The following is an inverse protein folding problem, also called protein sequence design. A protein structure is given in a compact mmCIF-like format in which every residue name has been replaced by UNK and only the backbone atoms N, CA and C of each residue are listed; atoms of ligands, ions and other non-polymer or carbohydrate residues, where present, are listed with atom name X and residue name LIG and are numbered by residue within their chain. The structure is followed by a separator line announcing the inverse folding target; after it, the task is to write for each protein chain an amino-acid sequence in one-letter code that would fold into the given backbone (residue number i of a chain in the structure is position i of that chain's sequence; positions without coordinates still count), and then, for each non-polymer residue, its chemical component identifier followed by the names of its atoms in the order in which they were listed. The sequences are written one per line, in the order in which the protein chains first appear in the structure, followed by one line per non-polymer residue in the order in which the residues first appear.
data_IF_135954566776
#
_entry.id   IF_135954566776
#
_cell.length_a   1.000
_cell.length_b   1.000
_cell.length_c   1.000
_cell.angle_alpha   90.00
_cell.angle_beta   90.00
_cell.angle_gamma   90.00
#
_symmetry.space_group_name_H-M   'P 1'
#
loop_
_entity.id
_entity.type
_entity.pdbx_description
1 polymer ?
#
# COMPACT_ATOMS: atom_id res chain seq x y z
N UNK A 1 -15.73 -31.44 45.65
CA UNK A 1 -15.54 -32.16 44.28
C UNK A 1 -14.30 -31.26 44.04
N UNK A 2 -13.00 -31.26 43.90
CA UNK A 2 -12.03 -30.48 43.02
C UNK A 2 -11.75 -31.09 42.05
N UNK A 3 -11.20 -30.53 40.78
CA UNK A 3 -11.22 -30.91 39.29
C UNK A 3 -9.70 -30.09 38.45
N UNK A 4 -8.82 -30.97 38.41
CA UNK A 4 -7.69 -30.27 38.30
C UNK A 4 -7.22 -30.14 37.19
N UNK A 5 -6.66 -28.47 37.03
CA UNK A 5 -6.01 -28.12 36.03
C UNK A 5 -5.00 -28.72 34.91
N UNK A 6 -5.33 -29.11 33.76
CA UNK A 6 -4.31 -30.39 33.07
C UNK A 6 -3.56 -28.77 32.10
N UNK A 7 -2.26 -28.63 33.15
CA UNK A 7 -1.26 -27.41 32.24
C UNK A 7 -1.20 -28.51 31.08
N UNK A 8 -1.61 -27.73 29.84
CA UNK A 8 -1.00 -27.96 28.63
C UNK A 8 0.50 -26.70 28.39
N UNK A 9 1.11 -27.87 28.07
CA UNK A 9 2.76 -27.59 27.35
C UNK A 9 2.94 -26.78 26.25
N UNK A 10 3.94 -25.89 26.11
CA UNK A 10 3.34 -24.79 25.32
C UNK A 10 4.46 -25.43 24.07
N UNK A 11 3.30 -25.69 22.50
CA UNK A 11 3.52 -25.95 21.09
C UNK A 11 4.35 -24.69 20.65
N UNK A 12 3.97 -23.78 21.02
CA UNK A 12 4.58 -22.43 20.59
C UNK A 12 6.15 -22.28 21.19
N UNK A 13 6.69 -23.29 21.39
CA UNK A 13 8.27 -23.02 21.81
C UNK A 13 8.83 -24.07 20.54
N UNK A 14 8.30 -24.37 19.95
CA UNK A 14 9.13 -25.49 19.19
C UNK A 14 9.14 -24.45 17.23
N UNK A 15 7.57 -24.21 17.27
CA UNK A 15 7.54 -23.18 16.15
C UNK A 15 8.34 -22.33 16.16
N UNK A 16 8.57 -20.76 17.41
CA UNK A 16 9.46 -20.16 17.77
C UNK A 16 10.90 -20.24 16.92
N UNK A 17 11.38 -21.67 17.63
CA UNK A 17 13.09 -22.39 16.98
C UNK A 17 12.78 -22.78 15.42
N UNK A 18 12.02 -23.37 15.33
CA UNK A 18 11.93 -23.45 13.52
C UNK A 18 11.82 -22.13 12.96
N UNK A 19 10.98 -21.40 13.24
CA UNK A 19 10.79 -20.22 12.12
C UNK A 19 12.00 -19.60 12.35
N UNK A 20 13.22 -19.19 13.78
CA UNK A 20 14.79 -18.97 13.82
C UNK A 20 15.42 -19.49 12.93
N UNK A 21 14.95 -20.90 12.83
CA UNK A 21 16.23 -21.42 11.79
C UNK A 21 16.24 -21.09 10.09
N UNK A 22 14.45 -20.83 9.88
CA UNK A 22 14.02 -20.89 8.27
C UNK A 22 14.61 -19.00 8.07
N UNK A 23 14.49 -18.42 9.03
CA UNK A 23 15.01 -16.80 8.65
C UNK A 23 16.36 -16.91 8.78
N UNK A 24 16.83 -17.36 9.48
CA UNK A 24 18.24 -17.16 9.35
C UNK A 24 18.76 -18.30 7.50
N UNK A 25 18.14 -19.16 7.53
CA UNK A 25 18.52 -20.03 6.47
C UNK A 25 18.27 -18.96 5.04
N UNK A 26 17.25 -18.00 5.07
CA UNK A 26 16.90 -17.64 4.12
C UNK A 26 17.86 -15.89 4.14
N UNK A 27 18.10 -15.43 5.18
CA UNK A 27 19.54 -14.53 5.36
C UNK A 27 20.74 -14.78 4.65
N UNK A 28 21.23 -16.06 4.90
CA UNK A 28 22.39 -16.95 4.64
C UNK A 28 21.83 -16.87 3.00
N UNK A 29 21.03 -17.59 2.44
CA UNK A 29 20.25 -17.73 1.03
C UNK A 29 20.82 -16.51 0.03
N UNK A 30 20.51 -15.33 0.71
CA UNK A 30 20.02 -13.71 0.46
C UNK A 30 21.71 -13.17 0.49
N UNK A 31 22.58 -13.30 1.57
CA UNK A 31 23.83 -12.93 1.69
C UNK A 31 24.86 -13.66 0.17
N UNK A 32 24.43 -14.94 0.61
CA UNK A 32 25.38 -15.94 -0.58
C UNK A 32 24.58 -15.17 -1.57
N UNK A 33 23.83 -14.53 -2.49
CA UNK A 33 23.18 -14.41 -3.89
C UNK A 33 23.68 -12.88 -3.51
N UNK A 34 24.12 -11.88 -2.94
CA UNK A 34 24.77 -10.59 -2.61
C UNK A 34 26.21 -10.61 -3.20
N UNK A 35 26.65 -11.63 -2.38
CA UNK A 35 28.12 -11.60 -2.18
C UNK A 35 28.05 -12.68 -3.96
N UNK A 36 27.90 -13.22 -4.41
CA UNK A 36 27.90 -13.69 -5.77
C UNK A 36 27.48 -12.53 -7.16
N UNK A 37 26.50 -11.50 -6.91
CA UNK A 37 26.13 -10.22 -7.22
C UNK A 37 27.74 -9.84 -7.60
N UNK A 38 28.05 -9.11 -5.94
CA UNK A 38 29.76 -8.11 -5.87
C UNK A 38 30.63 -8.96 -6.89
N UNK A 39 30.77 -10.38 -6.93
CA UNK A 39 31.94 -10.96 -6.99
C UNK A 39 31.60 -10.83 -9.11
N UNK A 40 30.10 -11.36 -9.72
CA UNK A 40 30.11 -10.82 -10.90
C UNK A 40 30.59 -9.14 -11.17
N UNK A 41 30.06 -8.13 -10.25
CA UNK A 41 30.43 -6.79 -11.23
C UNK A 41 31.80 -6.53 -10.60
N UNK A 42 32.35 -7.05 -9.49
CA UNK A 42 34.01 -7.09 -9.70
C UNK A 42 34.77 -7.70 -10.84
N UNK A 43 34.15 -8.90 -11.00
CA UNK A 43 35.02 -9.41 -12.26
C UNK A 43 34.68 -8.68 -13.74
N UNK A 44 33.20 -8.08 -13.59
CA UNK A 44 33.24 -6.91 -15.22
C UNK A 44 33.95 -6.04 -14.72
N UNK A 45 34.25 -5.27 -13.60
CA UNK A 45 35.13 -4.27 -13.78
C UNK A 45 36.32 -4.69 -13.57
N UNK A 46 37.46 -5.91 -13.73
CA UNK A 46 38.68 -5.96 -13.88
C UNK A 46 38.27 -6.39 -15.66
N UNK A 47 37.47 -7.12 -16.05
CA UNK A 47 37.88 -7.37 -17.42
C UNK A 47 37.54 -5.90 -18.62
N UNK A 48 37.23 -5.07 -17.87
CA UNK A 48 36.78 -3.34 -18.69
C UNK A 48 38.29 -3.17 -18.56
N UNK A 49 38.63 -3.05 -17.25
CA UNK A 49 39.73 -2.47 -17.06
C UNK A 49 41.24 -3.31 -17.72
N UNK A 50 41.33 -4.24 -18.08
CA UNK A 50 41.89 -5.17 -18.50
C UNK A 50 41.82 -5.02 -20.28
N UNK A 51 40.56 -4.38 -20.84
CA UNK A 51 40.00 -4.44 -22.35
C UNK A 51 40.74 -2.93 -22.59
N UNK A 52 40.36 -1.94 -21.48
CA UNK A 52 41.03 -0.30 -21.56
C UNK A 52 42.80 -0.29 -21.54
N UNK A 53 43.42 -1.10 -20.73
CA UNK A 53 44.96 -1.35 -20.89
C UNK A 53 45.24 -2.18 -22.14
N UNK A 54 44.28 -2.69 -23.07
CA UNK A 54 44.86 -3.50 -24.17
C UNK A 54 44.92 -2.41 -25.07
N UNK A 55 43.73 -1.80 -25.05
CA UNK A 55 43.73 -0.22 -26.08
C UNK A 55 44.85 0.58 -25.62
N UNK A 56 44.98 1.10 -24.40
CA UNK A 56 46.03 2.12 -24.43
C UNK A 56 47.68 1.52 -24.76
N UNK A 57 47.97 0.25 -24.73
CA UNK A 57 48.79 -0.87 -25.25
C UNK A 57 48.83 -0.60 -27.01
N UNK A 58 47.43 -0.96 -27.94
CA UNK A 58 47.89 -0.74 -29.20
C UNK A 58 47.84 0.68 -29.72
N UNK A 59 47.43 1.79 -28.81
CA UNK A 59 47.94 3.25 -29.50
C UNK A 59 49.22 3.55 -29.14
N UNK A 60 49.89 3.14 -27.90
CA UNK A 60 51.55 2.88 -27.98
C UNK A 60 52.17 2.37 -28.81
N UNK A 61 51.46 1.25 -29.66
CA UNK A 61 52.13 0.73 -30.44
C UNK A 61 52.04 1.20 -32.67
N UNK A 62 50.92 1.16 -32.52
CA UNK A 62 50.26 2.57 -34.18
C UNK A 62 51.48 3.39 -34.04
N UNK A 63 51.89 4.11 -33.13
CA UNK A 63 52.51 6.07 -33.28
C UNK A 63 53.73 4.97 -33.95
N UNK A 64 54.35 3.72 -33.47
CA UNK A 64 55.48 4.11 -33.90
C UNK A 64 56.13 3.19 -35.24
N UNK A 65 54.95 3.12 -35.96
CA UNK A 65 55.18 2.69 -37.60
C UNK A 65 55.49 3.96 -38.61
N UNK A 66 55.05 5.28 -38.19
CA UNK A 66 55.01 6.45 -38.83
C UNK A 66 56.44 6.78 -39.19
N UNK A 67 57.07 7.28 -38.43
CA UNK A 67 58.52 7.42 -37.98
C UNK A 67 59.60 7.54 -38.85
N UNK A 68 59.04 6.06 -40.36
CA UNK A 68 60.37 5.67 -41.22
C UNK A 68 60.48 5.98 -42.63
N UNK A 69 59.53 6.85 -42.75
CA UNK A 69 59.42 7.52 -44.38
C UNK A 69 60.48 9.11 -44.59
N UNK A 70 61.71 9.18 -43.93
CA UNK A 70 62.18 10.14 -44.52
C UNK A 70 63.63 9.65 -44.20
N UNK A 71 64.05 9.68 -45.57
CA UNK A 71 65.43 9.10 -46.05
C UNK A 71 65.96 10.26 -47.23
N UNK A 72 67.12 11.13 -46.22
CA UNK A 72 68.17 12.07 -46.58
C UNK A 72 69.75 11.65 -46.58
N UNK A 73 70.50 11.32 -46.85
CA UNK A 73 71.55 10.96 -46.71
C UNK A 73 73.00 11.96 -46.64
N UNK A 74 73.76 11.98 -45.79
CA UNK A 74 75.28 11.97 -46.12
C UNK A 74 75.96 11.88 -45.04
N UNK A 75 77.29 11.20 -44.72
CA UNK A 75 79.10 11.34 -44.52
C UNK A 75 79.17 11.09 -43.32
N UNK A 76 80.26 10.40 -42.69
CA UNK A 76 80.08 10.03 -41.53
C UNK A 76 81.28 10.17 -39.95
N UNK A 77 80.45 9.35 -39.00
CA UNK A 77 81.38 9.71 -37.82
C UNK A 77 83.05 9.90 -37.32
N UNK A 78 82.92 10.78 -36.77
CA UNK A 78 84.44 10.44 -35.70
C UNK A 78 84.57 10.56 -34.21
N UNK A 79 84.34 9.57 -33.55
CA UNK A 79 83.92 9.09 -32.20
C UNK A 79 85.02 9.53 -30.95
N UNK A 80 84.26 9.62 -30.05
CA UNK A 80 85.55 10.09 -28.71
C UNK A 80 84.45 8.76 -27.59
N UNK A 81 85.44 9.05 -26.50
CA UNK A 81 85.56 7.29 -25.64
C UNK A 81 85.48 7.53 -24.55
N UNK A 82 84.20 6.85 -23.82
CA UNK A 82 84.53 6.09 -22.29
C UNK A 82 83.52 5.25 -21.93
N UNK A 83 83.31 4.73 -20.66
CA UNK A 83 84.22 3.39 -20.26
C UNK A 83 83.70 3.14 -19.07
N UNK A 84 83.37 1.97 -19.13
CA UNK A 84 83.19 0.75 -17.78
C UNK A 84 82.49 -0.31 -18.18
N UNK A 85 82.98 -1.27 -18.15
CA UNK A 85 83.72 -1.92 -17.14
C UNK A 85 82.58 -2.45 -15.87
N UNK A 86 81.91 -3.87 -15.61
CA UNK A 86 82.57 -4.83 -15.93
C UNK A 86 81.89 -6.54 -15.10
N UNK A 87 81.68 -7.71 -15.46
CA UNK A 87 82.95 -8.78 -15.83
C UNK A 87 82.43 -9.95 -16.00
N UNK A 88 81.93 -10.83 -17.33
CA UNK A 88 81.49 -12.30 -17.54
C UNK A 88 81.98 -12.92 -18.83
N UNK A 89 82.93 -13.67 -18.84
CA UNK A 89 82.93 -14.61 -20.00
C UNK A 89 83.16 -15.94 -19.89
N UNK A 90 83.95 -16.89 -20.65
CA UNK A 90 82.35 -17.13 -21.83
C UNK A 90 82.43 -18.95 -22.05
N UNK A 91 81.56 -19.24 -23.42
CA UNK A 91 81.64 -20.62 -23.99
C UNK A 91 81.53 -19.97 -25.39
N UNK A 92 82.38 -20.74 -26.14
CA UNK A 92 82.47 -20.44 -27.47
C UNK A 92 81.71 -21.63 -28.43
N UNK A 93 81.49 -21.13 -29.68
CA UNK A 93 82.34 -21.61 -31.08
C UNK A 93 81.15 -21.74 -32.12
N UNK A 94 82.00 -21.26 -33.63
CA UNK A 94 81.86 -21.31 -34.53
C UNK A 94 80.03 -21.00 -34.83
N UNK A 95 80.32 -20.21 -36.14
CA UNK A 95 80.87 -19.15 -36.86
C UNK A 95 80.25 -18.23 -37.83
N UNK A 96 81.03 -17.44 -38.28
CA UNK A 96 80.87 -16.64 -39.11
C UNK A 96 81.62 -17.18 -40.47
N UNK A 97 80.46 -17.77 -41.55
CA UNK A 97 80.96 -17.84 -42.71
C UNK A 97 80.75 -16.22 -43.77
N UNK A 98 81.92 -15.67 -43.71
CA UNK A 98 81.42 -14.58 -45.31
C UNK A 98 81.72 -15.73 -46.45
N UNK A 99 80.62 -15.11 -47.04
CA UNK A 99 80.51 -15.63 -48.67
C UNK A 99 80.38 -14.39 -49.49
N UNK A 100 80.60 -13.25 -49.74
CA UNK A 100 80.40 -12.29 -50.64
C UNK A 100 81.46 -12.91 -51.81
N UNK A 101 80.68 -13.86 -52.53
CA UNK A 101 81.10 -14.35 -53.89
C UNK A 101 79.88 -14.93 -54.59
N UNK A 102 79.29 -14.49 -55.14
CA UNK A 102 79.43 -15.17 -56.40
C UNK A 102 78.16 -14.43 -57.70
N UNK A 103 78.80 -14.19 -58.81
CA UNK A 103 77.99 -13.64 -59.83
C UNK A 103 76.77 -13.24 -59.73
N UNK A 104 76.51 -11.57 -59.82
CA UNK A 104 75.51 -10.79 -60.90
C UNK A 104 75.15 -11.18 -62.62
N UNK A 105 75.23 -12.65 -61.93
CA UNK A 105 74.58 -13.01 -63.99
C UNK A 105 73.30 -13.31 -63.83
N UNK A 106 72.55 -11.76 -64.31
CA UNK A 106 71.02 -12.18 -65.04
C UNK A 106 70.74 -12.67 -66.29
N UNK A 107 70.28 -13.17 -66.37
CA UNK A 107 70.71 -14.12 -67.32
C UNK A 107 69.49 -13.38 -68.79
N UNK A 108 70.27 -13.03 -69.63
CA UNK A 108 69.54 -12.03 -71.30
C UNK A 108 68.33 -12.73 -71.24
N UNK A 109 67.58 -13.38 -71.08
CA UNK A 109 66.58 -14.16 -72.08
C UNK A 109 65.20 -14.14 -71.42
N UNK A 110 64.98 -13.16 -70.38
CA UNK A 110 63.83 -12.72 -69.74
C UNK A 110 64.00 -10.54 -70.12
N UNK A 111 63.63 -10.15 -70.85
CA UNK A 111 63.35 -8.67 -71.23
C UNK A 111 63.58 -7.53 -70.07
N UNK A 112 64.02 -6.40 -69.96
CA UNK A 112 63.97 -5.86 -68.73
C UNK A 112 62.71 -5.50 -68.29
N UNK A 113 61.58 -5.23 -69.12
CA UNK A 113 60.34 -5.12 -68.90
C UNK A 113 59.41 -5.81 -68.52
N UNK A 114 60.13 -7.43 -68.12
CA UNK A 114 58.93 -8.50 -67.84
C UNK A 114 59.95 -8.67 -66.42
N UNK A 115 60.73 -8.66 -66.25
CA UNK A 115 61.71 -8.84 -64.86
C UNK A 115 60.80 -7.76 -63.92
N UNK A 116 60.57 -6.32 -64.45
CA UNK A 116 60.13 -5.00 -63.82
C UNK A 116 58.73 -5.38 -63.56
N UNK A 117 57.73 -6.38 -64.85
CA UNK A 117 56.56 -6.46 -64.53
C UNK A 117 56.16 -7.63 -63.58
N UNK A 118 56.95 -8.77 -63.29
CA UNK A 118 57.23 -9.79 -62.42
C UNK A 118 57.25 -9.17 -60.52
N UNK A 119 58.46 -8.53 -60.59
CA UNK A 119 58.84 -7.69 -59.38
C UNK A 119 57.76 -6.47 -59.05
N UNK A 120 57.31 -6.30 -60.13
CA UNK A 120 55.72 -5.18 -59.58
C UNK A 120 54.92 -6.09 -58.67
N UNK A 121 54.19 -7.47 -59.31
CA UNK A 121 53.21 -7.97 -58.91
C UNK A 121 53.71 -8.59 -57.85
N UNK A 122 55.13 -9.24 -57.67
CA UNK A 122 55.18 -9.76 -56.47
C UNK A 122 54.78 -8.47 -55.05
N UNK A 123 55.33 -7.50 -55.38
CA UNK A 123 54.87 -6.19 -54.56
C UNK A 123 53.78 -5.61 -54.37
N UNK A 124 52.66 -5.94 -55.54
CA UNK A 124 51.53 -5.64 -55.68
C UNK A 124 50.45 -7.10 -54.28
N UNK A 125 51.07 -7.80 -54.44
CA UNK A 125 50.79 -9.30 -53.92
C UNK A 125 51.20 -9.39 -52.66
N UNK A 126 52.24 -8.79 -52.10
CA UNK A 126 53.11 -8.08 -50.57
C UNK A 126 52.24 -7.21 -49.91
N UNK A 127 51.60 -6.02 -50.69
CA UNK A 127 51.03 -5.00 -50.22
C UNK A 127 49.12 -5.62 -49.96
N UNK A 128 48.40 -6.53 -50.78
CA UNK A 128 47.01 -6.97 -50.70
C UNK A 128 47.63 -8.01 -49.53
N UNK A 129 48.24 -8.61 -49.36
CA UNK A 129 48.41 -9.37 -47.97
C UNK A 129 48.97 -8.81 -46.25
N UNK A 130 49.91 -7.66 -46.62
CA UNK A 130 49.57 -6.83 -45.93
C UNK A 130 48.54 -6.30 -45.61
N UNK A 131 47.94 -5.45 -46.29
CA UNK A 131 46.27 -5.20 -45.93
C UNK A 131 45.65 -6.41 -45.50
N UNK A 132 45.57 -7.74 -45.91
CA UNK A 132 44.63 -8.78 -45.76
C UNK A 132 45.23 -9.28 -44.18
N UNK A 133 46.74 -9.08 -44.14
CA UNK A 133 47.00 -9.22 -42.01
C UNK A 133 46.15 -7.76 -41.14
N UNK A 134 46.22 -6.58 -41.77
CA UNK A 134 45.90 -5.67 -41.14
C UNK A 134 44.08 -5.55 -40.84
N UNK A 135 43.31 -6.28 -41.66
CA UNK A 135 42.29 -5.96 -41.98
C UNK A 135 41.99 -7.21 -40.94
N UNK A 136 42.70 -8.43 -41.06
CA UNK A 136 42.24 -9.79 -40.20
C UNK A 136 42.34 -9.59 -38.79
N UNK A 137 43.31 -8.74 -38.47
CA UNK A 137 43.73 -8.02 -37.04
C UNK A 137 42.82 -7.52 -36.37
N UNK A 138 42.16 -6.22 -37.13
CA UNK A 138 41.44 -5.89 -36.66
C UNK A 138 39.83 -6.67 -36.43
N UNK A 139 39.84 -7.57 -37.61
CA UNK A 139 38.55 -8.01 -37.39
C UNK A 139 38.13 -8.83 -36.14
N UNK A 140 39.50 -9.62 -35.96
CA UNK A 140 39.58 -10.31 -34.47
C UNK A 140 39.59 -8.96 -33.07
N UNK A 141 40.19 -8.14 -33.32
CA UNK A 141 39.74 -7.18 -32.01
C UNK A 141 38.31 -6.91 -32.29
N UNK A 142 37.73 -6.62 -33.00
CA UNK A 142 35.75 -6.81 -33.02
C UNK A 142 35.63 -7.32 -32.93
N UNK A 143 35.98 -8.69 -32.83
CA UNK A 143 35.17 -9.73 -32.51
C UNK A 143 35.19 -10.42 -30.75
N UNK A 144 36.60 -9.35 -30.43
CA UNK A 144 36.83 -9.72 -28.91
C UNK A 144 36.21 -8.99 -28.28
N UNK A 145 36.32 -7.82 -28.80
CA UNK A 145 35.01 -6.63 -28.44
C UNK A 145 33.34 -6.68 -28.09
N UNK A 146 33.22 -7.29 -28.92
CA UNK A 146 31.90 -8.09 -29.16
C UNK A 146 31.56 -9.15 -28.51
N UNK A 147 32.33 -10.30 -28.18
CA UNK A 147 32.48 -11.09 -27.30
C UNK A 147 32.09 -10.74 -26.20
N UNK A 148 33.13 -9.41 -25.52
CA UNK A 148 32.67 -9.04 -24.19
C UNK A 148 31.60 -8.27 -23.87
N UNK A 149 31.04 -7.47 -25.03
CA UNK A 149 30.02 -7.41 -24.89
C UNK A 149 28.39 -7.70 -24.97
N UNK A 150 28.94 -9.09 -25.29
CA UNK A 150 27.84 -10.73 -25.72
C UNK A 150 27.92 -11.16 -24.17
N UNK A 151 28.92 -10.89 -23.41
CA UNK A 151 29.14 -11.71 -21.99
C UNK A 151 28.45 -10.64 -20.73
N UNK A 152 28.92 -9.23 -20.75
CA UNK A 152 28.19 -8.14 -20.06
C UNK A 152 26.83 -8.25 -20.57
N UNK A 153 26.29 -8.31 -21.42
CA UNK A 153 24.58 -8.36 -21.40
C UNK A 153 23.51 -9.73 -20.67
N UNK A 154 25.03 -10.54 -20.76
CA UNK A 154 24.54 -12.29 -20.70
C UNK A 154 24.12 -11.80 -18.23
N UNK A 155 25.52 -11.20 -18.25
CA UNK A 155 25.24 -10.96 -16.56
C UNK A 155 24.02 -9.85 -16.29
N UNK A 156 23.82 -8.73 -17.42
CA UNK A 156 23.18 -8.29 -16.95
C UNK A 156 21.39 -8.60 -16.99
N UNK A 157 21.25 -9.23 -17.92
CA UNK A 157 19.83 -10.17 -18.50
C UNK A 157 19.51 -10.89 -17.20
N UNK A 158 20.79 -11.88 -16.98
CA UNK A 158 20.73 -12.51 -15.49
C UNK A 158 19.88 -11.97 -14.01
N UNK A 159 20.92 -10.64 -13.83
CA UNK A 159 20.74 -10.34 -12.89
C UNK A 159 18.96 -9.36 -12.85
N UNK A 160 18.68 -8.96 -14.28
CA UNK A 160 17.27 -8.37 -14.56
C UNK A 160 16.15 -9.90 -14.10
N UNK A 161 16.49 -11.04 -14.58
CA UNK A 161 15.68 -12.10 -14.32
C UNK A 161 15.75 -12.32 -12.79
N UNK A 162 16.69 -12.49 -11.95
CA UNK A 162 16.54 -12.78 -10.45
C UNK A 162 16.12 -11.57 -9.57
N UNK A 163 16.39 -10.22 -9.94
CA UNK A 163 15.35 -9.12 -9.83
C UNK A 163 13.62 -9.36 -9.71
N UNK A 164 13.24 -9.45 -11.23
CA UNK A 164 11.94 -10.23 -11.29
C UNK A 164 11.13 -10.78 -10.65
N UNK A 165 12.27 -12.20 -10.32
CA UNK A 165 11.77 -13.18 -9.81
C UNK A 165 11.69 -12.89 -7.82
N UNK A 166 12.19 -12.02 -7.45
CA UNK A 166 12.42 -11.51 -6.37
C UNK A 166 10.67 -10.55 -6.39
N UNK A 167 11.19 -9.25 -6.97
CA UNK A 167 9.91 -8.10 -6.72
C UNK A 167 8.40 -9.65 -7.32
N UNK A 168 8.19 -10.74 -7.82
CA UNK A 168 7.41 -11.39 -8.37
C UNK A 168 7.24 -12.47 -7.13
N UNK A 169 8.04 -12.89 -6.20
CA UNK A 169 8.04 -13.82 -5.11
C UNK A 169 7.31 -12.40 -3.95
N UNK A 170 7.60 -10.99 -3.58
CA UNK A 170 7.20 -10.44 -2.96
C UNK A 170 5.78 -9.59 -3.22
N UNK A 171 5.35 -9.34 -4.26
CA UNK A 171 4.48 -9.06 -5.15
C UNK A 171 3.15 -10.17 -4.21
N UNK A 172 3.33 -11.29 -4.40
CA UNK A 172 2.68 -12.80 -4.20
C UNK A 172 2.39 -12.69 -2.42
N UNK A 173 3.63 -12.45 -1.33
CA UNK A 173 3.20 -11.73 -0.68
C UNK A 173 2.76 -10.83 0.17
N UNK A 174 2.70 -9.94 -0.26
CA UNK A 174 1.92 -8.51 -0.35
C UNK A 174 0.09 -8.71 -0.85
N UNK A 175 0.40 -9.61 -1.58
CA UNK A 175 -1.45 -9.83 -2.00
C UNK A 175 -2.11 -10.69 -0.80
N UNK A 176 -0.92 -12.06 -0.63
CA UNK A 176 -1.63 -12.69 0.84
C UNK A 176 -1.88 -11.61 1.87
N UNK A 177 -0.84 -10.93 2.23
CA UNK A 177 -1.17 -10.13 3.32
C UNK A 177 -2.80 -8.88 3.35
N UNK A 178 -2.48 -8.65 1.97
CA UNK A 178 -3.79 -7.58 2.03
C UNK A 178 -5.18 -8.44 1.55
N UNK A 179 -5.19 -9.92 1.13
CA UNK A 179 -6.37 -10.47 1.45
C UNK A 179 -6.52 -11.36 2.70
N UNK A 180 -5.61 -11.23 3.43
CA UNK A 180 -6.17 -11.23 4.99
C UNK A 180 -6.56 -10.25 6.07
N UNK A 181 -5.79 -9.07 5.41
CA UNK A 181 -6.13 -7.86 6.07
C UNK A 181 -7.68 -7.57 5.34
N UNK A 182 -7.73 -7.37 4.03
CA UNK A 182 -8.93 -7.37 3.34
C UNK A 182 -10.28 -8.17 4.52
N UNK A 183 -10.30 -9.56 5.08
CA UNK A 183 -10.85 -10.55 5.58
C UNK A 183 -11.45 -10.29 6.87
N UNK A 184 -9.51 -9.48 7.64
CA UNK A 184 -10.17 -8.62 8.54
C UNK A 184 -11.31 -7.39 8.80
N UNK A 185 -10.86 -7.04 7.95
CA UNK A 185 -11.83 -5.70 8.16
C UNK A 185 -13.18 -6.34 7.83
N UNK A 186 -13.71 -7.09 6.77
CA UNK A 186 -15.04 -7.22 6.53
C UNK A 186 -15.52 -8.00 7.93
N UNK A 187 -14.71 -8.99 8.92
CA UNK A 187 -15.39 -9.31 9.95
C UNK A 187 -15.29 -8.07 11.09
N UNK A 188 -14.51 -7.66 11.28
CA UNK A 188 -14.66 -6.22 11.88
C UNK A 188 -15.58 -4.89 11.25
N UNK A 189 -16.15 -4.70 10.15
CA UNK A 189 -17.20 -3.99 9.72
C UNK A 189 -18.37 -5.02 9.72
N UNK A 190 -18.30 -6.09 9.91
CA UNK A 190 -19.63 -6.82 10.23
C UNK A 190 -20.28 -6.84 11.82
N UNK A 191 -18.76 -7.13 12.63
CA UNK A 191 -19.30 -6.48 14.14
C UNK A 191 -19.52 -5.84 14.58
N UNK A 192 -18.73 -4.29 13.72
CA UNK A 192 -19.49 -2.62 14.25
C UNK A 192 -20.83 -2.72 13.98
N UNK A 193 -21.64 -3.59 12.37
CA UNK A 193 -22.92 -3.47 12.12
C UNK A 193 -23.83 -4.00 13.36
N UNK A 194 -23.41 -5.25 13.70
CA UNK A 194 -24.12 -5.71 14.67
C UNK A 194 -24.00 -5.05 16.13
N UNK A 195 -22.91 -4.31 16.11
CA UNK A 195 -22.58 -3.58 17.78
C UNK A 195 -23.59 -2.58 17.38
N UNK A 196 -23.80 -1.78 16.72
CA UNK A 196 -24.54 -0.68 16.03
C UNK A 196 -25.84 -0.98 16.35
N UNK A 197 -26.56 -2.44 15.86
CA UNK A 197 -27.86 -2.15 15.87
C UNK A 197 -28.26 -2.93 17.30
N UNK A 198 -27.01 -3.79 17.75
CA UNK A 198 -27.36 -3.87 19.30
C UNK A 198 -27.47 -2.56 20.09
N UNK A 199 -26.61 -1.23 19.69
CA UNK A 199 -27.20 -0.08 20.22
C UNK A 199 -28.46 0.32 20.06
N UNK A 200 -28.47 0.21 19.01
CA UNK A 200 -30.24 0.88 18.16
C UNK A 200 -31.33 -0.02 19.02
N UNK A 201 -31.44 -1.00 18.93
CA UNK A 201 -32.22 -1.81 19.97
C UNK A 201 -32.85 -1.43 21.61
N UNK A 202 -31.22 -1.58 22.06
CA UNK A 202 -31.24 -0.69 24.00
C UNK A 202 -31.63 0.36 23.56
N UNK A 203 -31.64 1.17 22.38
CA UNK A 203 -32.34 2.53 23.00
C UNK A 203 -33.46 2.85 22.27
N UNK A 204 -34.02 1.83 21.23
CA UNK A 204 -35.17 1.90 20.92
C UNK A 204 -36.25 1.19 22.39
N UNK A 205 -35.36 0.57 23.10
CA UNK A 205 -36.09 0.08 24.33
C UNK A 205 -35.99 1.03 25.62
N UNK A 206 -35.67 1.49 25.55
CA UNK A 206 -35.07 2.93 26.10
C UNK A 206 -36.58 4.21 26.08
N UNK A 207 -36.53 4.26 24.90
CA UNK A 207 -37.38 5.19 23.88
C UNK A 207 -39.05 4.69 24.58
N UNK A 208 -39.18 2.90 24.31
CA UNK A 208 -40.29 2.44 24.57
C UNK A 208 -40.93 2.63 25.81
N UNK A 209 -39.82 2.78 27.19
CA UNK A 209 -40.46 2.71 28.23
C UNK A 209 -40.44 4.22 28.32
N UNK A 210 -40.16 5.10 27.97
CA UNK A 210 -40.34 6.26 28.10
C UNK A 210 -39.35 7.16 28.57
N UNK A 211 -38.14 6.42 28.89
CA UNK A 211 -36.50 6.77 29.21
C UNK A 211 -36.33 7.63 28.02
N UNK A 212 -35.24 8.61 28.77
CA UNK A 212 -34.33 9.28 27.90
C UNK A 212 -32.46 9.40 28.38
N UNK A 213 -31.34 9.29 27.84
CA UNK A 213 -30.58 9.69 28.14
C UNK A 213 -29.92 11.22 28.17
N UNK A 214 -29.61 11.32 29.34
CA UNK A 214 -29.26 12.78 29.49
C UNK A 214 -28.23 12.61 30.44
N UNK A 215 -27.17 13.62 30.20
CA UNK A 215 -25.34 13.76 30.64
C UNK A 215 -24.95 13.25 29.28
N UNK A 216 -23.63 13.06 29.83
CA UNK A 216 -22.09 12.53 28.43
C UNK A 216 -21.77 13.82 27.88
N UNK A 217 -21.82 15.40 28.42
CA UNK A 217 -21.28 15.73 27.47
C UNK A 217 -19.71 16.04 27.95
N UNK A 218 -19.27 16.20 27.32
CA UNK A 218 -17.48 16.68 27.42
C UNK A 218 -17.46 17.93 28.72
N UNK A 219 -16.72 17.05 29.76
CA UNK A 219 -16.37 18.03 31.09
C UNK A 219 -14.91 17.80 31.05
N UNK A 220 -14.41 19.27 30.62
CA UNK A 220 -13.16 19.50 30.77
C UNK A 220 -12.54 19.44 32.55
N UNK A 221 -11.60 18.53 32.96
CA UNK A 221 -11.34 18.15 34.42
C UNK A 221 -9.96 19.48 34.21
N UNK A 222 -10.34 20.16 35.23
CA UNK A 222 -9.20 21.67 35.48
C UNK A 222 -8.15 20.27 36.73
N UNK A 223 -6.83 20.18 36.46
CA UNK A 223 -6.10 19.59 37.22
C UNK A 223 -5.83 19.62 38.73
N UNK A 224 -7.05 20.03 39.56
CA UNK A 224 -6.54 20.82 40.73
C UNK A 224 -7.30 20.06 42.07
N UNK A 225 -7.24 18.27 41.74
CA UNK A 225 -7.52 17.83 43.24
C UNK A 225 -6.71 16.81 42.96
N UNK A 226 -5.48 16.22 42.99
CA UNK A 226 -5.03 15.34 43.37
C UNK A 226 -3.60 15.34 43.69
N UNK A 227 -3.06 15.95 45.15
CA UNK A 227 -2.39 15.99 46.33
C UNK A 227 -1.97 14.83 46.77
N UNK A 228 -2.00 13.89 45.73
CA UNK A 228 -1.33 12.57 46.05
C UNK A 228 0.33 12.23 45.85
N UNK A 229 1.19 12.68 46.75
CA UNK A 229 2.54 12.73 46.19
C UNK A 229 3.38 11.18 45.50
N UNK A 230 3.63 11.34 44.65
CA UNK A 230 5.16 11.09 44.37
C UNK A 230 6.48 11.62 43.25
N UNK A 231 7.06 11.12 43.35
CA UNK A 231 8.27 12.58 42.74
C UNK A 231 9.37 11.99 41.76
N UNK A 232 8.86 12.25 40.29
CA UNK A 232 9.35 11.59 39.24
C UNK A 232 9.25 13.14 38.39
N UNK A 233 10.26 12.65 37.06
CA UNK A 233 10.44 13.94 36.81
C UNK A 233 9.80 14.97 35.66
N UNK A 234 10.25 16.24 35.50
CA UNK A 234 9.25 16.62 34.41
C UNK A 234 9.40 16.47 33.37
N UNK A 235 8.66 15.71 32.63
CA UNK A 235 8.46 16.02 31.02
C UNK A 235 7.11 16.82 31.20
N UNK A 236 6.68 17.79 30.69
CA UNK A 236 5.69 18.73 30.14
C UNK A 236 5.24 18.01 28.85
N UNK A 237 3.97 17.57 29.19
CA UNK A 237 3.46 17.02 27.79
C UNK A 237 2.60 18.44 27.06
N UNK A 238 2.63 18.46 25.17
CA UNK A 238 2.03 19.34 25.26
C UNK A 238 0.08 19.34 25.54
N UNK A 239 -0.13 20.21 25.15
CA UNK A 239 -1.62 21.00 25.62
C UNK A 239 -2.81 20.26 24.72
N UNK A 240 -2.68 19.45 24.27
CA UNK A 240 -3.23 18.83 23.26
C UNK A 240 -3.63 17.56 23.64
N UNK A 241 -3.32 17.23 24.75
CA UNK A 241 -4.06 15.89 25.68
C UNK A 241 -4.89 15.86 27.03
N UNK A 242 -5.61 17.31 27.10
CA UNK A 242 -6.09 17.39 28.19
C UNK A 242 -7.24 16.73 27.67
N UNK A 243 -7.30 15.13 28.39
CA UNK A 243 -8.45 13.98 28.79
C UNK A 243 -9.33 13.94 28.80
N UNK A 244 -10.25 15.12 27.79
CA UNK A 244 -11.92 14.80 27.92
C UNK A 244 -12.46 13.87 27.86
N UNK A 245 -13.37 13.92 29.53
CA UNK A 245 -14.00 12.81 30.18
C UNK A 245 -15.25 13.18 29.54
N UNK A 246 -16.24 12.25 29.09
CA UNK A 246 -18.05 12.27 29.06
C UNK A 246 -17.60 12.06 29.89
N UNK A 247 -19.42 13.11 30.65
CA UNK A 247 -19.18 13.29 31.86
C UNK A 247 -20.69 11.93 32.16
N UNK A 248 -20.95 11.50 33.32
CA UNK A 248 -21.59 10.46 33.75
C UNK A 248 -22.91 10.70 33.11
N UNK A 249 -23.55 9.85 32.78
CA UNK A 249 -24.68 9.30 32.08
C UNK A 249 -25.65 9.03 32.97
N UNK A 250 -27.11 9.48 32.83
CA UNK A 250 -28.49 8.84 33.63
C UNK A 250 -29.72 8.56 32.64
N UNK A 251 -30.51 7.81 32.96
CA UNK A 251 -31.88 7.54 32.26
C UNK A 251 -32.99 8.05 33.26
N UNK A 252 -33.13 9.19 32.55
CA UNK A 252 -34.46 9.78 33.31
C UNK A 252 -35.65 10.09 32.43
N UNK A 253 -37.10 9.96 33.08
CA UNK A 253 -38.07 10.07 32.23
C UNK A 253 -38.03 11.13 31.44
N UNK A 254 -38.76 11.19 30.32
CA UNK A 254 -38.95 12.28 29.25
C UNK A 254 -39.15 14.13 29.74
N UNK A 255 -40.25 13.54 31.20
CA UNK A 255 -41.04 14.99 32.05
C UNK A 255 -39.17 15.61 32.20
N UNK A 256 -38.48 14.57 33.34
CA UNK A 256 -37.36 14.82 33.76
C UNK A 256 -35.91 15.58 33.13
N UNK A 257 -36.18 15.33 31.96
CA UNK A 257 -35.24 14.83 30.59
C UNK A 257 -35.72 16.64 29.92
N UNK A 258 -37.08 17.21 30.00
CA UNK A 258 -37.21 18.22 29.89
C UNK A 258 -37.42 19.29 30.77
N UNK A 259 -37.23 18.80 31.98
CA UNK A 259 -37.21 19.72 33.26
C UNK A 259 -35.71 20.41 33.22
N UNK A 260 -34.86 19.12 33.10
CA UNK A 260 -33.36 19.48 33.32
C UNK A 260 -32.98 20.23 31.83
N UNK A 261 -33.64 20.73 30.83
CA UNK A 261 -33.35 21.63 29.32
C UNK A 261 -33.59 23.31 30.14
N UNK A 262 -34.88 23.11 30.59
CA UNK A 262 -34.64 24.31 31.52
C UNK A 262 -33.86 25.41 32.45
N UNK A 263 -33.20 23.88 32.90
CA UNK A 263 -32.14 24.75 34.15
C UNK A 263 -30.88 25.09 33.02
N UNK A 264 -31.03 25.40 31.76
CA UNK A 264 -29.72 26.24 31.39
C UNK A 264 -28.67 24.87 30.74
N UNK A 265 -27.13 25.27 30.59
CA UNK A 265 -26.32 24.50 30.30
C UNK A 265 -25.52 24.04 31.42
N UNK A 266 -24.25 22.76 31.29
CA UNK A 266 -24.12 22.31 32.40
C UNK A 266 -23.99 21.14 32.79
N UNK A 267 -23.03 20.24 33.26
CA UNK A 267 -23.70 18.49 33.74
C UNK A 267 -24.58 18.27 34.23
N UNK A 268 -24.72 17.56 34.03
CA UNK A 268 -26.12 16.47 34.66
C UNK A 268 -26.40 17.22 36.77
N UNK A 269 -25.43 17.38 36.83
CA UNK A 269 -24.77 17.67 38.46
C UNK A 269 -24.87 19.08 38.96
N UNK A 270 -24.96 19.98 37.92
CA UNK A 270 -24.59 21.40 38.09
C UNK A 270 -25.89 21.60 37.39
N UNK A 271 -27.00 21.14 36.91
CA UNK A 271 -28.51 21.19 36.28
C UNK A 271 -29.50 20.76 37.39
N UNK A 272 -29.06 19.58 38.23
CA UNK A 272 -29.96 19.88 39.34
C UNK A 272 -29.51 20.26 40.73
N UNK A 273 -28.59 21.03 40.69
CA UNK A 273 -27.86 21.83 41.57
C UNK A 273 -28.58 23.21 41.53
N UNK A 274 -28.81 23.75 39.96
CA UNK A 274 -30.04 24.89 39.88
C UNK A 274 -31.17 24.96 40.32
N UNK A 275 -31.46 23.68 39.56
CA UNK A 275 -33.26 23.07 40.30
C UNK A 275 -33.81 23.05 41.60
N UNK A 276 -32.71 22.52 42.42
CA UNK A 276 -32.63 22.45 43.85
C UNK A 276 -32.58 23.87 44.52
N UNK A 277 -31.75 25.00 43.89
CA UNK A 277 -31.92 26.71 44.24
C UNK A 277 -32.91 27.01 44.03
N UNK A 278 -33.38 26.99 42.85
CA UNK A 278 -34.79 27.91 41.87
C UNK A 278 -35.75 27.17 42.93
N UNK A 279 -35.78 25.59 43.13
CA UNK A 279 -37.17 25.54 44.02
C UNK A 279 -36.74 26.36 45.62
N UNK A 280 -35.67 26.17 45.98
CA UNK A 280 -35.42 26.65 47.51
C UNK A 280 -35.71 28.56 47.62
N UNK A 281 -35.58 29.31 46.48
CA UNK A 281 -36.38 30.54 46.39
C UNK A 281 -37.36 31.03 45.95
N UNK A 282 -38.06 29.78 45.26
CA UNK A 282 -39.71 29.67 45.65
C UNK A 282 -39.98 29.41 46.70
N UNK A 283 -39.91 28.25 47.39
CA UNK A 283 -40.48 28.47 48.92
C UNK A 283 -40.41 29.46 49.59
N UNK A 284 -39.45 30.03 49.88
CA UNK A 284 -38.93 31.39 50.47
C UNK A 284 -39.76 32.23 50.17
N UNK A 285 -40.34 32.67 49.06
CA UNK A 285 -41.37 33.49 48.18
C UNK A 285 -42.56 32.86 48.86
N UNK A 286 -43.06 31.84 48.76
CA UNK A 286 -44.23 30.96 49.21
C UNK A 286 -44.65 31.57 50.73
N UNK A 287 -43.27 31.29 51.20
CA UNK A 287 -43.41 31.72 52.97
C UNK A 287 -43.79 33.03 53.46
N UNK A 288 -42.98 34.07 52.71
CA UNK A 288 -42.91 35.40 52.88
C UNK A 288 -44.69 35.94 52.22
N UNK A 289 -44.92 35.26 51.08
CA UNK A 289 -46.73 35.56 50.76
C UNK A 289 -47.28 34.95 51.64
N UNK A 290 -47.20 33.90 52.29
CA UNK A 290 -48.07 33.69 53.00
C UNK A 290 -47.88 34.46 54.44
N UNK A 291 -47.15 35.13 54.76
CA UNK A 291 -46.94 35.70 55.81
C UNK A 291 -47.74 36.95 55.48
N UNK A 292 -47.73 37.47 54.67
CA UNK A 292 -48.09 38.68 54.27
C UNK A 292 -49.97 38.72 53.98
N UNK A 293 -50.20 37.11 53.12
CA UNK A 293 -52.03 37.09 53.25
C UNK A 293 -52.51 36.91 54.59
N UNK A 294 -51.41 36.33 55.57
CA UNK A 294 -52.25 36.17 56.95
C UNK A 294 -51.89 37.53 57.68
N UNK A 295 -51.25 38.34 57.57
CA UNK A 295 -51.32 39.67 57.88
C UNK A 295 -52.65 40.66 57.14
N UNK A 296 -52.53 40.89 55.89
CA UNK A 296 -53.87 40.87 55.24
C UNK A 296 -55.18 40.31 55.51
N UNK A 297 -55.09 39.00 56.12
CA UNK A 297 -56.34 38.72 56.76
C UNK A 297 -56.79 39.32 57.87
N UNK A 298 -55.82 39.44 59.01
CA UNK A 298 -56.06 40.01 60.09
C UNK A 298 -56.50 41.81 59.99
N UNK A 299 -55.95 42.28 58.91
CA UNK A 299 -56.29 43.90 58.46
C UNK A 299 -57.60 43.24 57.44
N UNK A 300 -58.12 42.59 56.99
CA UNK A 300 -58.99 42.24 56.28
C UNK A 300 -60.35 42.07 57.61
N UNK A 301 -60.07 40.71 58.94
CA UNK A 301 -60.98 40.35 59.86
C UNK A 301 -61.15 41.89 60.49
N UNK A 302 -60.57 42.82 60.52
CA UNK A 302 -60.54 44.60 61.41
C UNK A 302 -61.87 44.92 60.65
N UNK A 303 -61.40 45.09 59.31
CA UNK A 303 -62.55 45.61 58.40
C UNK A 303 -63.28 45.31 58.16
N UNK A 304 -63.52 43.91 58.18
CA UNK A 304 -65.38 42.94 58.07
C UNK A 304 -65.93 42.99 58.93
N UNK A 305 -65.44 43.21 60.76
CA UNK A 305 -66.23 43.81 61.72
C UNK A 305 -66.53 44.86 61.86
N UNK A 306 -66.35 45.89 60.73
CA UNK A 306 -66.88 47.25 60.25
C UNK A 306 -67.73 47.28 59.04
N UNK A 307 -67.57 45.41 58.12
CA UNK A 307 -68.27 45.67 57.03
C UNK A 307 -69.93 44.90 57.31
N UNK A 308 -69.78 44.01 58.37
CA UNK A 308 -71.04 43.63 58.93
C UNK A 308 -72.41 44.23 59.21
N UNK A 309 -72.40 45.47 58.31
CA UNK A 309 -73.70 46.00 58.40
C UNK A 309 -74.26 46.38 56.75
N UNK A 310 -73.92 46.01 55.75
CA UNK A 310 -75.01 46.09 55.02
C UNK A 310 -74.81 44.68 54.50
N UNK A 311 -76.25 44.74 53.42
CA UNK A 311 -76.86 43.05 52.94
C UNK A 311 -75.65 43.88 50.94
N UNK A 312 -75.86 42.51 50.27
CA UNK A 312 -76.57 41.07 50.53
C UNK A 312 -77.29 40.43 48.94
N UNK A 313 -77.55 39.65 48.90
CA UNK A 313 -78.25 38.80 47.68
C UNK A 313 -78.11 39.59 46.07
N UNK A 314 -77.02 38.66 45.73
CA UNK A 314 -77.64 37.92 44.30
C UNK A 314 -76.05 37.29 43.64
N UNK A 315 -75.90 36.65 43.21
CA UNK A 315 -74.90 36.06 42.81
C UNK A 315 -74.37 34.48 42.62
N UNK A 316 -75.27 33.26 42.73
CA UNK A 316 -74.73 32.09 42.63
C UNK A 316 -75.50 31.40 40.89
N UNK A 317 -76.13 31.95 40.43
CA UNK A 317 -76.78 31.55 39.34
C UNK A 317 -76.30 31.90 37.57
N UNK A 318 -75.50 33.29 37.37
CA UNK A 318 -74.29 33.50 36.66
C UNK A 318 -73.21 32.78 36.42
N UNK A 319 -72.82 32.27 37.79
CA UNK A 319 -71.80 31.30 37.81
C UNK A 319 -71.48 30.19 37.07
N UNK A 320 -72.88 29.56 37.75
CA UNK A 320 -73.05 28.11 36.69
C UNK A 320 -73.37 28.54 35.44
N UNK A 321 -73.98 29.10 34.69
CA UNK A 321 -73.96 29.28 33.01
C UNK A 321 -73.04 30.02 32.92
N UNK A 322 -71.28 30.61 33.21
CA UNK A 322 -70.05 30.50 32.85
C UNK A 322 -69.47 29.57 32.90
N UNK A 323 -69.49 28.52 33.95
CA UNK A 323 -69.06 27.01 33.74
C UNK A 323 -69.28 26.36 32.45
N UNK A 324 -70.80 26.13 32.82
CA UNK A 324 -71.50 25.99 31.75
C UNK A 324 -70.98 26.29 30.37
N UNK A 325 -70.60 27.07 30.17
CA UNK A 325 -70.29 28.08 28.80
C UNK A 325 -68.68 27.73 28.47
N UNK A 326 -68.00 27.66 29.41
CA UNK A 326 -66.39 27.09 29.57
C UNK A 326 -66.24 25.97 28.82
N UNK A 327 -67.23 24.69 30.02
CA UNK A 327 -67.14 23.37 29.56
C UNK A 327 -67.34 23.36 28.44
N UNK A 328 -68.37 23.91 27.68
CA UNK A 328 -68.50 23.87 26.20
C UNK A 328 -67.69 24.20 24.94
N UNK A 329 -67.16 25.04 25.12
CA UNK A 329 -65.70 25.79 25.06
C UNK A 329 -64.73 24.32 24.65
N UNK A 330 -64.38 24.12 25.95
CA UNK A 330 -63.25 23.09 25.82
C UNK A 330 -64.20 21.59 24.94
N UNK A 331 -64.98 21.22 25.32
CA UNK A 331 -65.86 20.26 24.18
C UNK A 331 -65.61 20.22 22.76
N UNK A 332 -65.77 21.44 22.45
CA UNK A 332 -65.49 21.69 21.18
C UNK A 332 -64.40 21.80 20.73
N UNK A 333 -63.37 22.32 21.26
CA UNK A 333 -62.03 22.57 21.29
C UNK A 333 -61.57 21.09 20.91
N UNK A 334 -61.70 20.18 21.81
CA UNK A 334 -61.52 18.91 21.90
C UNK A 334 -62.19 17.86 20.71
N UNK A 335 -63.08 18.03 20.14
CA UNK A 335 -63.48 18.34 18.98
C UNK A 335 -63.08 18.38 17.83
N UNK A 336 -62.81 19.17 17.58
CA UNK A 336 -61.96 20.32 16.69
C UNK A 336 -60.62 19.43 16.53
N UNK A 337 -60.07 19.60 17.68
CA UNK A 337 -58.19 18.33 17.94
C UNK A 337 -58.33 16.94 18.04
N UNK A 338 -59.56 16.09 18.14
CA UNK A 338 -60.29 14.83 17.72
C UNK A 338 -60.29 14.81 15.99
N UNK A 339 -60.90 15.56 15.09
CA UNK A 339 -61.64 15.64 14.10
C UNK A 339 -59.81 15.68 13.47
N UNK A 340 -58.92 16.66 13.60
CA UNK A 340 -57.50 17.31 12.79
C UNK A 340 -56.91 16.06 12.76
N UNK A 341 -56.89 14.94 14.51
CA UNK A 341 -55.69 13.32 14.39
C UNK A 341 -56.33 12.57 13.44
N UNK A 342 -58.00 12.50 13.14
CA UNK A 342 -58.37 11.79 12.44
C UNK A 342 -57.82 11.66 10.82
N UNK A 343 -57.93 12.71 10.31
CA UNK A 343 -57.23 13.18 9.07
C UNK A 343 -55.82 13.06 8.74
N UNK A 344 -55.10 13.38 10.42
CA UNK A 344 -53.55 13.24 10.36
C UNK A 344 -53.67 11.66 10.07
N UNK A 345 -54.16 10.86 10.88
CA UNK A 345 -53.99 9.46 10.58
C UNK A 345 -54.69 8.63 9.62
N UNK A 346 -55.41 9.28 8.97
CA UNK A 346 -56.15 8.46 7.48
C UNK A 346 -55.15 9.06 6.49
N UNK A 347 -54.21 10.37 6.54
CA UNK A 347 -53.15 10.58 5.75
C UNK A 347 -51.51 9.71 5.95
N UNK A 348 -51.18 9.37 7.02
CA UNK A 348 -50.49 8.04 7.16
C UNK A 348 -50.52 6.95 7.01
N UNK A 349 -51.89 6.48 7.30
CA UNK A 349 -52.14 5.35 6.42
C UNK A 349 -52.41 5.26 4.69
N UNK A 350 -52.63 6.26 4.53
CA UNK A 350 -52.14 6.59 2.91
C UNK A 350 -50.60 6.48 2.38
N UNK A 351 -50.03 6.57 3.51
CA UNK A 351 -48.19 7.21 3.10
C UNK A 351 -47.46 5.81 3.31
N UNK A 352 -48.06 4.53 4.87
CA UNK A 352 -47.74 3.36 5.02
C UNK A 352 -47.93 2.23 3.85
N UNK A 353 -49.57 2.33 3.16
CA UNK A 353 -49.86 1.71 1.93
C UNK A 353 -48.87 1.51 1.10
N UNK A 354 -48.51 2.70 0.85
CA UNK A 354 -47.37 3.22 -0.57
C UNK A 354 -46.30 2.92 -0.09
N UNK A 355 -45.36 2.67 1.19
CA UNK A 355 -44.51 2.20 1.50
C UNK A 355 -44.36 0.74 1.29
N UNK A 356 -45.29 0.29 1.92
CA UNK A 356 -45.63 -1.63 2.07
C UNK A 356 -45.67 -1.42 0.26
N UNK A 357 -46.57 -1.09 -1.07
CA UNK A 357 -46.22 -1.18 -1.92
C UNK A 357 -45.02 -1.23 -2.76
N UNK A 358 -44.22 -0.08 -2.14
CA UNK A 358 -43.11 0.10 -2.58
C UNK A 358 -41.68 -1.29 -2.02
N UNK A 359 -41.85 -1.26 -1.02
CA UNK A 359 -41.38 -2.76 -0.06
C UNK A 359 -41.39 -3.59 -0.85
N UNK A 360 -42.69 -4.61 -0.65
CA UNK A 360 -42.73 -5.38 -2.05
C UNK A 360 -42.37 -5.41 -3.29
N UNK A 361 -42.80 -4.63 -4.05
CA UNK A 361 -41.81 -4.48 -5.42
C UNK A 361 -40.21 -4.18 -5.18
N UNK A 362 -39.85 -3.39 -4.36
CA UNK A 362 -37.86 -3.92 -4.02
C UNK A 362 -37.81 -5.44 -3.81
N UNK A 363 -38.32 -5.97 -2.82
CA UNK A 363 -38.29 -7.55 -2.50
C UNK A 363 -38.26 -8.23 -3.44
N UNK A 364 -39.61 -8.15 -4.66
CA UNK A 364 -39.41 -9.01 -5.80
C UNK A 364 -38.04 -8.55 -6.99
N UNK A 365 -37.81 -7.27 -6.91
CA UNK A 365 -36.29 -7.39 -7.54
C UNK A 365 -35.14 -7.36 -7.25
N UNK A 366 -35.16 -7.67 -5.58
CA UNK A 366 -34.20 -8.32 -4.95
C UNK A 366 -34.02 -9.48 -5.43
N UNK A 367 -35.19 -10.89 -4.88
CA UNK A 367 -35.58 -12.12 -5.31
C UNK A 367 -34.89 -12.47 -6.61
N UNK A 368 -35.59 -11.35 -7.66
CA UNK A 368 -35.14 -11.75 -9.07
C UNK A 368 -33.62 -11.46 -9.70
N UNK A 369 -33.34 -10.41 -8.36
CA UNK A 369 -31.09 -9.98 -8.73
C UNK A 369 -30.63 -11.15 -8.44
N UNK A 370 -31.04 -11.53 -7.25
CA UNK A 370 -30.35 -13.04 -6.73
C UNK A 370 -30.09 -13.81 -7.81
N UNK A 371 -31.44 -14.38 -8.68
CA UNK A 371 -32.06 -15.79 -9.32
C UNK A 371 -30.65 -15.52 -10.51
N UNK A 372 -30.83 -13.81 -10.74
CA UNK A 372 -29.76 -14.12 -12.25
C UNK A 372 -28.69 -13.88 -11.95
N UNK A 373 -28.04 -13.21 -9.91
CA UNK A 373 -26.76 -13.66 -10.14
C UNK A 373 -25.97 -14.71 -10.01
N UNK A 374 -26.92 -15.60 -9.45
CA UNK A 374 -27.02 -17.49 -9.06
C UNK A 374 -26.54 -18.11 -10.49
N UNK A 375 -27.37 -17.30 -11.37
CA UNK A 375 -27.27 -18.13 -12.92
C UNK A 375 -26.01 -17.89 -13.06
N UNK A 376 -26.16 -16.77 -13.44
CA UNK A 376 -24.15 -16.12 -13.71
C UNK A 376 -23.11 -16.64 -13.43
N UNK A 377 -23.46 -16.86 -11.60
CA UNK A 377 -22.02 -17.62 -11.01
C UNK A 377 -22.26 -19.08 -11.85
N UNK A 378 -23.15 -19.93 -11.98
CA UNK A 378 -22.86 -21.34 -12.62
C UNK A 378 -22.50 -20.91 -14.38
N UNK A 379 -22.74 -20.22 -14.94
CA UNK A 379 -22.38 -20.07 -16.25
C UNK A 379 -20.72 -19.76 -16.00
N UNK A 380 -20.34 -19.43 -15.24
CA UNK A 380 -19.24 -18.56 -15.40
C UNK A 380 -18.45 -19.67 -14.85
N UNK A 381 -18.56 -20.50 -13.85
CA UNK A 381 -18.19 -22.29 -13.70
C UNK A 381 -18.09 -23.09 -14.68
N UNK A 382 -19.12 -22.81 -15.16
CA UNK A 382 -18.89 -23.46 -16.96
C UNK A 382 -18.04 -22.93 -17.84
N UNK A 383 -17.87 -22.53 -18.32
CA UNK A 383 -16.74 -21.18 -19.15
C UNK A 383 -15.41 -21.69 -18.79
N UNK A 384 -15.45 -21.56 -17.08
CA UNK A 384 -14.27 -21.84 -16.50
C UNK A 384 -13.70 -22.94 -16.82
N UNK A 385 -14.34 -24.28 -16.69
CA UNK A 385 -14.32 -25.54 -16.73
C UNK A 385 -13.94 -25.73 -18.83
N UNK A 386 -15.00 -25.35 -19.40
CA UNK A 386 -14.32 -25.13 -21.14
C UNK A 386 -13.80 -24.96 -21.43
N UNK A 387 -12.85 -23.20 -21.25
CA UNK A 387 -11.67 -22.59 -20.63
C UNK A 387 -10.60 -23.72 -20.93
N UNK A 388 -10.71 -24.01 -19.31
CA UNK A 388 -9.12 -25.23 -19.58
C UNK A 388 -9.22 -26.32 -20.19
N UNK A 389 -9.95 -26.97 -20.78
CA UNK A 389 -10.49 -28.22 -21.55
C UNK A 389 -10.40 -27.65 -22.91
N UNK A 390 -10.35 -26.36 -23.27
CA UNK A 390 -9.81 -26.07 -24.79
C UNK A 390 -8.00 -25.31 -24.60
N UNK A 391 -7.87 -24.68 -23.34
CA UNK A 391 -5.84 -24.70 -23.04
C UNK A 391 -5.65 -26.38 -23.23
N UNK A 392 -5.75 -27.19 -22.26
CA UNK A 392 -5.23 -28.57 -22.21
C UNK A 392 -5.29 -29.02 -23.65
N UNK A 393 -6.15 -28.73 -24.31
CA UNK A 393 -6.45 -29.10 -26.07
C UNK A 393 -5.55 -28.79 -27.36
N UNK A 394 -5.13 -27.08 -26.31
CA UNK A 394 -4.04 -26.35 -27.23
C UNK A 394 -2.90 -26.79 -26.73
N UNK A 395 -2.46 -27.41 -25.53
CA UNK A 395 -1.17 -27.90 -25.50
C UNK A 395 -0.83 -28.86 -26.24
N UNK A 396 -1.78 -29.91 -26.03
CA UNK A 396 -1.83 -30.82 -26.93
C UNK A 396 -1.64 -31.20 -28.33
N UNK A 397 -2.42 -29.93 -29.38
CA UNK A 397 -2.10 -29.78 -30.37
C UNK A 397 -0.50 -28.92 -30.83
N UNK A 398 -0.06 -28.44 -30.05
CA UNK A 398 1.32 -27.21 -29.99
C UNK A 398 2.35 -28.70 -29.69
N UNK A 399 2.35 -29.75 -28.94
CA UNK A 399 3.08 -30.42 -28.82
C UNK A 399 3.08 -31.62 -30.05
N UNK A 400 1.86 -31.74 -30.45
CA UNK A 400 1.87 -32.83 -31.60
C UNK A 400 2.45 -31.47 -32.58
N UNK A 401 2.39 -30.60 -33.17
CA UNK A 401 2.89 -30.08 -33.94
C UNK A 401 4.82 -29.73 -33.84
N UNK A 402 5.10 -29.82 -32.64
CA UNK A 402 6.20 -29.74 -32.25
C UNK A 402 6.86 -30.77 -32.72
N UNK A 403 5.76 -32.21 -32.69
CA UNK A 403 6.37 -33.48 -32.96
C UNK A 403 6.64 -33.49 -34.62
N UNK A 404 6.08 -33.21 -35.83
CA UNK A 404 5.71 -33.30 -37.06
C UNK A 404 6.62 -32.09 -37.30
N UNK A 405 7.11 -30.94 -36.50
CA UNK A 405 8.20 -30.13 -37.44
C UNK A 405 9.34 -30.52 -37.32
N UNK A 406 9.53 -31.49 -35.58
CA UNK A 406 10.52 -32.09 -35.70
C UNK A 406 11.27 -33.48 -36.96
N UNK A 407 10.19 -34.07 -37.11
CA UNK A 407 9.55 -34.80 -38.21
C UNK A 407 10.28 -34.52 -39.71
N UNK A 408 9.26 -33.10 -40.23
CA UNK A 408 9.93 -32.43 -41.11
C UNK A 408 11.20 -32.03 -41.53
N UNK A 409 11.83 -31.25 -40.47
CA UNK A 409 13.09 -31.21 -40.23
C UNK A 409 14.17 -31.95 -40.36
N UNK A 410 13.68 -33.57 -40.00
CA UNK A 410 14.54 -34.77 -40.75
C UNK A 410 14.52 -34.84 -41.76
N UNK A 411 13.44 -34.78 -42.68
CA UNK A 411 13.07 -34.95 -43.93
C UNK A 411 13.85 -34.18 -44.79
N UNK A 412 13.57 -32.75 -44.68
CA UNK A 412 14.07 -31.83 -44.63
C UNK A 412 15.91 -32.37 -45.34
N UNK A 413 16.38 -32.33 -43.93
CA UNK A 413 18.02 -32.51 -44.07
C UNK A 413 18.26 -34.17 -44.87
N UNK A 414 17.61 -35.39 -44.63
CA UNK A 414 17.90 -36.26 -45.19
C UNK A 414 17.93 -35.69 -47.04
N UNK A 415 16.58 -34.99 -47.66
CA UNK A 415 16.80 -34.79 -48.96
C UNK A 415 18.13 -33.87 -49.21
N UNK A 416 18.40 -32.87 -48.14
CA UNK A 416 19.32 -31.83 -48.73
C UNK A 416 20.74 -32.37 -48.84
N UNK A 417 20.62 -34.00 -48.13
CA UNK A 417 22.24 -34.80 -48.43
C UNK A 417 21.86 -35.56 -49.68
N UNK A 418 20.78 -35.98 -50.04
CA UNK A 418 20.55 -36.51 -51.62
C UNK A 418 20.82 -35.90 -52.41
N UNK A 419 20.92 -34.45 -52.61
CA UNK A 419 20.66 -33.59 -53.25
C UNK A 419 22.23 -33.11 -53.53
N UNK A 420 23.06 -33.53 -52.45
CA UNK A 420 24.56 -33.52 -52.66
C UNK A 420 25.36 -34.05 -53.04
N UNK A 421 25.07 -35.50 -53.35
CA UNK A 421 25.40 -36.97 -54.14
C UNK A 421 24.92 -37.20 -55.46
#
# INVERSE_FOLDING_TARGET
MSSPRVRRRGIQRLYSAEDEVLDKVVQEAEARLVARRQARAEARDIRIREIEKQKEAEDHTDGQYDDHLTVEPSRPPRGIRSEAKEHAPPYASVGSCDSRRSSEDFPETIGSKEYKLLTNQVMELEEKFRKAMITTAQLDNEKTSLSYQVDTLKDELQEIEELYLSVQKDYKNVSRAHDLMSRDFKDLTRQNELLKDCIKFRDELIAERGLVLVGGEEEEVDEEEDESADNSEHKKKPESERQKRIAKMALVSQEGADILKHAGSGTLDVRLKKLAEEKQDLLDEIYRMRLDLEEERQKAYKLDQMSLMRSGANGPEIKLMEVQREANKQVNDYKYRLKRADQEITTLQGCVTRIEGQLARFKTQAESSEQVEDELRTEKRKLQREFREAQSRIEELETANVHLQKRIDKLKTVKSVLIKT
#
